data_IF_954441185209
#
_entry.id   IF_954441185209
#
_cell.length_a   1.000
_cell.length_b   1.000
_cell.length_c   1.000
_cell.angle_alpha   90.00
_cell.angle_beta   90.00
_cell.angle_gamma   90.00
#
_symmetry.space_group_name_H-M   'P 1'
#
loop_
_entity.id
_entity.type
_entity.pdbx_description
1 polymer ?
#
# COMPACT_ATOMS: atom_id res chain seq x y z
N UNK A 1 -16.35 -3.51 -10.96
CA UNK A 1 -15.13 -2.91 -10.15
C UNK A 1 -14.56 -1.68 -11.51
N UNK A 2 -14.50 -0.24 -10.88
CA UNK A 2 -13.99 0.62 -11.63
C UNK A 2 -12.48 0.54 -11.42
N UNK A 3 -11.88 0.94 -12.57
CA UNK A 3 -10.32 0.77 -12.74
C UNK A 3 -9.64 1.77 -11.48
N UNK A 4 -10.12 2.73 -10.80
CA UNK A 4 -9.85 3.53 -9.74
C UNK A 4 -10.13 2.74 -8.39
N UNK A 5 -11.11 2.00 -8.32
CA UNK A 5 -10.97 0.69 -7.05
C UNK A 5 -10.17 -0.48 -7.11
N UNK A 6 -9.88 -0.88 -8.30
CA UNK A 6 -8.57 -1.63 -8.16
C UNK A 6 -7.59 -1.42 -8.06
N UNK A 7 -7.36 0.21 -8.44
CA UNK A 7 -5.98 0.63 -7.86
C UNK A 7 -5.73 0.74 -6.87
N UNK A 8 -6.82 1.08 -5.84
CA UNK A 8 -6.96 1.46 -4.55
C UNK A 8 -7.11 0.31 -3.82
N UNK A 9 -7.55 -0.51 -4.14
CA UNK A 9 -7.54 -2.22 -3.93
C UNK A 9 -5.92 -2.69 -3.70
N UNK A 10 -5.32 -2.77 -4.84
CA UNK A 10 -3.62 -2.95 -4.74
C UNK A 10 -2.91 -2.05 -3.38
N UNK A 11 -2.91 -0.95 -3.76
CA UNK A 11 -2.37 -0.03 -2.83
C UNK A 11 -2.68 -0.35 -1.14
N UNK A 12 -4.05 -0.42 -0.90
CA UNK A 12 -4.35 -1.49 0.19
C UNK A 12 -3.36 -2.81 0.49
N UNK A 13 -3.40 -3.11 -0.59
CA UNK A 13 -3.03 -4.80 -0.24
C UNK A 13 -1.67 -4.79 -0.10
N UNK A 14 -0.72 -3.84 -0.22
CA UNK A 14 0.57 -3.37 0.36
C UNK A 14 0.75 -3.31 1.19
N UNK A 15 -0.12 -2.12 1.91
CA UNK A 15 -0.23 -1.84 3.59
C UNK A 15 -0.37 -3.46 4.37
N UNK A 16 -1.56 -3.78 3.81
CA UNK A 16 -2.11 -5.10 4.69
C UNK A 16 -0.99 -6.20 4.38
N UNK A 17 -0.20 -6.41 3.69
CA UNK A 17 1.01 -7.51 3.58
C UNK A 17 2.09 -7.13 4.80
N UNK A 18 2.20 -5.80 4.25
CA UNK A 18 3.32 -5.46 5.35
C UNK A 18 3.00 -5.66 7.35
N UNK A 19 1.32 -5.27 7.43
CA UNK A 19 1.02 -5.79 8.62
C UNK A 19 0.73 -7.45 9.04
N UNK A 20 0.54 -7.83 7.92
CA UNK A 20 0.14 -9.46 8.44
C UNK A 20 2.13 -9.96 8.88
N UNK A 21 3.21 -9.86 8.01
CA UNK A 21 4.09 -10.16 7.89
C UNK A 21 4.86 -9.56 9.07
N UNK A 22 4.59 -8.30 9.54
CA UNK A 22 5.26 -7.27 10.62
C UNK A 22 6.11 -7.04 10.37
N UNK A 23 6.41 -7.11 8.94
CA UNK A 23 8.10 -6.76 8.15
C UNK A 23 7.64 -6.39 6.98
N UNK A 24 7.62 -4.68 6.65
CA UNK A 24 8.04 -4.02 5.80
C UNK A 24 8.85 -4.77 4.38
N UNK A 25 9.83 -5.06 4.72
CA UNK A 25 11.09 -4.78 4.13
C UNK A 25 10.60 -6.03 3.07
N UNK A 26 10.37 -7.39 3.89
CA UNK A 26 9.60 -8.40 3.23
C UNK A 26 8.73 -8.58 2.05
N UNK A 27 7.98 -7.77 2.72
CA UNK A 27 6.51 -7.36 2.20
C UNK A 27 6.90 -6.72 0.92
N UNK A 28 7.53 -5.88 0.64
CA UNK A 28 7.99 -4.67 -0.43
C UNK A 28 8.75 -6.23 -1.43
N UNK A 29 9.63 -6.69 -1.23
CA UNK A 29 10.34 -7.53 -1.34
C UNK A 29 9.35 -9.18 -2.33
N UNK A 30 8.33 -9.27 -1.52
CA UNK A 30 7.39 -10.13 -2.28
C UNK A 30 6.36 -9.69 -3.51
N UNK A 31 6.02 -8.41 -3.07
CA UNK A 31 5.30 -7.74 -3.83
C UNK A 31 5.83 -6.44 -4.95
N UNK A 32 6.95 -7.11 -5.04
CA UNK A 32 8.31 -6.20 -6.16
C UNK A 32 8.02 -4.44 -6.01
N UNK A 33 7.90 -4.08 -4.92
CA UNK A 33 7.30 -2.79 -4.56
C UNK A 33 8.95 -1.75 -3.99
N UNK A 34 9.16 -0.78 -4.05
CA UNK A 34 9.88 -0.21 -2.87
C UNK A 34 9.65 0.40 -1.73
N UNK A 35 10.20 0.34 -0.72
CA UNK A 35 10.01 0.94 0.54
C UNK A 35 9.30 2.17 0.94
N UNK A 36 9.68 3.06 -0.27
CA UNK A 36 9.73 4.00 -0.50
C UNK A 36 7.99 4.29 -1.24
N UNK A 37 7.66 3.56 -1.89
CA UNK A 37 6.36 3.55 -2.19
C UNK A 37 5.03 3.20 -1.40
N UNK A 38 5.66 1.84 -0.21
CA UNK A 38 5.06 1.43 0.76
C UNK A 38 5.11 2.76 1.60
N UNK A 39 5.12 3.85 2.19
CA UNK A 39 5.43 5.15 3.12
C UNK A 39 4.60 5.76 2.10
N UNK A 40 4.86 6.28 0.82
CA UNK A 40 4.24 7.09 -0.08
C UNK A 40 2.62 7.12 0.51
N UNK A 41 2.23 5.52 0.11
CA UNK A 41 0.55 5.44 0.50
C UNK A 41 0.35 5.48 1.30
N UNK A 42 1.42 4.96 2.54
CA UNK A 42 0.56 4.84 4.38
C UNK A 42 0.48 6.57 3.87
N UNK A 43 1.50 7.13 4.18
CA UNK A 43 1.46 8.65 4.18
C UNK A 43 0.05 9.86 3.73
N UNK A 44 -0.05 9.04 2.21
CA UNK A 44 -1.33 9.48 1.56
C UNK A 44 -2.70 9.48 2.15
N UNK A 45 -2.78 8.35 2.92
CA UNK A 45 -4.04 7.44 3.54
C UNK A 45 -3.87 8.71 5.28
N UNK A 46 -2.96 8.58 5.59
CA UNK A 46 -2.92 9.04 7.07
C UNK A 46 -3.36 10.57 7.03
N UNK A 47 -2.48 11.55 5.56
CA UNK A 47 -3.17 12.52 5.54
C UNK A 47 -4.28 13.13 4.81
N UNK A 48 -5.08 12.05 4.10
CA UNK A 48 -5.98 12.66 3.07
C UNK A 48 -6.66 11.52 3.06
N UNK A 49 -6.89 10.38 3.80
CA UNK A 49 -7.54 9.22 3.93
C UNK A 49 -7.83 7.88 2.55
N UNK A 50 -8.42 7.46 2.13
CA UNK A 50 -8.65 6.76 0.51
C UNK A 50 -9.10 7.71 -0.35
N UNK A 51 -9.10 9.27 -0.32
CA UNK A 51 -9.27 9.50 -0.97
C UNK A 51 -7.72 10.28 -1.77
N UNK A 52 -7.21 10.34 -1.09
CA UNK A 52 -5.27 10.31 -1.59
C UNK A 52 -4.79 9.21 -2.16
N UNK A 53 -5.36 8.37 -2.50
CA UNK A 53 -4.78 6.97 -3.02
C UNK A 53 -5.13 6.76 -4.44
#
# INVERSE_FOLDING_TARGET
MTRQQYIIGRKLSILELGKTLGNISDACRKLGVSRQHFYDIKEAIETEGLEGL
#
